data_IF_489719260996
#
_entry.id   IF_489719260996
#
_cell.length_a   1.000
_cell.length_b   1.000
_cell.length_c   1.000
_cell.angle_alpha   90.00
_cell.angle_beta   90.00
_cell.angle_gamma   90.00
#
_symmetry.space_group_name_H-M   'P 1'
#
loop_
_entity.id
_entity.type
_entity.pdbx_description
1 polymer ?
#
# COMPACT_ATOMS: atom_id res chain seq x y z
N UNK A 1 -19.10 -32.23 -10.76
CA UNK A 1 -19.81 -31.06 -10.91
C UNK A 1 -19.13 -30.23 -10.30
N UNK A 2 -17.84 -29.49 -9.76
CA UNK A 2 -16.99 -28.28 -9.11
C UNK A 2 -16.43 -27.34 -9.79
N UNK A 3 -16.31 -27.35 -11.12
CA UNK A 3 -15.44 -26.32 -11.96
C UNK A 3 -16.21 -24.85 -12.36
N UNK A 4 -17.67 -25.46 -11.90
CA UNK A 4 -18.47 -24.13 -12.37
C UNK A 4 -19.11 -23.38 -11.22
N UNK A 5 -18.39 -23.02 -9.90
CA UNK A 5 -18.90 -22.41 -8.85
C UNK A 5 -17.63 -22.17 -8.48
N UNK A 6 -16.29 -22.16 -8.62
CA UNK A 6 -15.33 -21.60 -8.31
C UNK A 6 -14.04 -20.45 -9.06
N UNK A 7 -14.46 -20.28 -10.20
CA UNK A 7 -14.34 -19.42 -11.29
C UNK A 7 -14.03 -17.91 -11.02
N UNK A 8 -15.57 -17.64 -10.03
CA UNK A 8 -15.55 -16.24 -10.13
C UNK A 8 -15.06 -15.40 -9.05
N UNK A 9 -14.44 -16.51 -8.08
CA UNK A 9 -13.58 -16.43 -6.79
C UNK A 9 -12.43 -15.86 -6.97
N UNK A 10 -11.84 -16.85 -8.16
CA UNK A 10 -10.46 -17.23 -8.25
C UNK A 10 -10.05 -15.73 -8.97
N UNK A 11 -10.74 -15.22 -10.10
CA UNK A 11 -10.69 -14.48 -11.15
C UNK A 11 -10.85 -13.14 -10.03
N UNK A 12 -11.92 -13.02 -8.87
CA UNK A 12 -11.78 -11.49 -8.11
C UNK A 12 -10.61 -11.60 -7.22
N UNK A 13 -10.17 -12.95 -6.90
CA UNK A 13 -8.78 -12.54 -5.99
C UNK A 13 -7.62 -12.13 -7.23
N UNK A 14 -7.63 -12.37 -8.18
CA UNK A 14 -6.62 -12.77 -9.48
C UNK A 14 -6.46 -11.10 -9.28
N UNK A 15 -7.62 -10.15 -9.90
CA UNK A 15 -8.17 -8.62 -9.82
C UNK A 15 -7.68 -8.14 -9.06
N UNK A 16 -7.91 -8.03 -7.75
CA UNK A 16 -7.76 -7.67 -6.44
C UNK A 16 -6.07 -7.36 -6.11
N UNK A 17 -5.48 -8.84 -6.37
CA UNK A 17 -3.91 -9.22 -5.90
C UNK A 17 -3.05 -7.94 -7.11
N UNK A 18 -4.08 -7.82 -8.45
CA UNK A 18 -3.25 -7.28 -9.55
C UNK A 18 -3.61 -5.70 -8.97
N UNK A 19 -4.13 -5.34 -7.89
CA UNK A 19 -4.85 -3.94 -7.95
C UNK A 19 -3.46 -3.29 -6.41
N UNK A 20 -3.64 -4.58 -5.39
CA UNK A 20 -2.41 -4.47 -4.71
C UNK A 20 -1.12 -4.41 -5.18
N UNK A 21 -0.82 -4.93 -6.45
CA UNK A 21 0.72 -4.99 -7.08
C UNK A 21 0.55 -3.27 -7.48
N UNK A 22 -0.21 -2.75 -8.11
CA UNK A 22 -0.49 -1.51 -8.82
C UNK A 22 0.09 -0.64 -7.99
N UNK A 23 -0.78 -0.27 -6.81
CA UNK A 23 -1.18 0.27 -5.67
C UNK A 23 0.46 0.54 -5.12
N UNK A 24 1.02 -0.78 -4.81
CA UNK A 24 2.97 -0.61 -4.20
C UNK A 24 3.50 0.09 -5.46
N UNK A 25 3.23 0.27 -6.42
CA UNK A 25 4.19 0.60 -7.66
C UNK A 25 3.81 2.00 -7.56
N UNK A 26 2.57 2.22 -7.87
CA UNK A 26 2.14 3.77 -7.71
C UNK A 26 2.95 4.72 -6.61
N UNK A 27 2.80 3.80 -5.12
CA UNK A 27 3.65 4.50 -3.88
C UNK A 27 5.36 4.47 -4.56
N UNK A 28 5.88 4.03 -4.96
CA UNK A 28 7.13 3.96 -5.40
C UNK A 28 7.24 4.69 -6.44
N UNK A 29 6.52 5.12 -7.71
CA UNK A 29 6.40 5.71 -8.43
C UNK A 29 6.28 7.62 -8.02
N UNK A 30 5.60 7.93 -6.78
CA UNK A 30 5.09 8.65 -5.44
C UNK A 30 6.65 9.72 -5.56
N UNK A 31 7.25 9.06 -5.59
CA UNK A 31 8.78 9.41 -5.27
C UNK A 31 9.38 10.61 -6.64
N UNK A 32 9.19 10.69 -7.40
CA UNK A 32 9.04 11.21 -8.63
C UNK A 32 8.10 12.49 -8.74
N UNK A 33 6.89 11.74 -8.50
CA UNK A 33 5.48 13.01 -8.83
C UNK A 33 4.92 13.51 -8.03
N UNK A 34 5.17 12.36 -6.71
CA UNK A 34 4.14 12.69 -5.30
C UNK A 34 2.37 12.57 -5.80
N UNK A 35 1.55 12.61 -7.11
CA UNK A 35 0.30 12.58 -7.39
C UNK A 35 0.02 11.10 -7.13
N UNK A 36 0.68 9.71 -7.95
CA UNK A 36 0.63 8.54 -8.13
C UNK A 36 0.16 8.14 -6.51
N UNK A 37 0.47 8.80 -5.62
CA UNK A 37 0.16 8.15 -3.82
C UNK A 37 -1.31 8.68 -4.16
N UNK A 38 -1.98 9.66 -4.31
CA UNK A 38 -3.71 10.10 -4.11
C UNK A 38 -4.24 9.05 -4.59
N UNK A 39 -3.76 8.28 -6.28
CA UNK A 39 -4.26 7.87 -6.88
C UNK A 39 -4.12 6.17 -6.14
N UNK A 40 -3.31 6.19 -5.69
CA UNK A 40 -3.13 4.66 -4.99
C UNK A 40 -4.29 4.70 -3.74
N UNK A 41 -4.45 5.55 -3.07
CA UNK A 41 -5.45 5.49 -1.79
C UNK A 41 -6.45 5.55 -2.42
N UNK A 42 -6.95 6.04 -3.49
CA UNK A 42 -8.23 5.91 -4.20
C UNK A 42 -8.16 4.34 -4.56
N UNK A 43 -7.67 4.36 -5.03
CA UNK A 43 -7.32 2.59 -5.39
C UNK A 43 -8.12 1.36 -4.31
N UNK A 44 -7.28 2.47 -3.10
CA UNK A 44 -7.17 1.59 -1.78
C UNK A 44 -8.60 1.48 -1.01
N UNK A 45 -9.18 2.64 -0.74
CA UNK A 45 -10.52 2.87 -0.56
C UNK A 45 -11.83 2.39 -0.99
N UNK A 46 -11.51 2.36 -2.51
CA UNK A 46 -12.75 1.92 -3.38
C UNK A 46 -12.86 0.20 -3.57
N UNK A 47 -11.42 -0.32 -3.02
CA UNK A 47 -11.49 -1.87 -3.59
C UNK A 47 -11.36 -2.44 -2.27
N UNK A 48 -11.47 -1.91 -1.07
CA UNK A 48 -11.39 -2.01 0.38
C UNK A 48 -12.47 -3.41 0.46
N UNK A 49 -13.83 -2.65 0.12
CA UNK A 49 -14.90 -3.51 0.42
C UNK A 49 -14.56 -4.80 -0.37
N UNK A 50 -14.71 -4.91 -1.44
CA UNK A 50 -14.68 -6.06 -2.76
C UNK A 50 -13.46 -7.29 -2.00
N UNK A 51 -12.52 -6.47 -0.85
CA UNK A 51 -11.23 -7.47 -0.48
C UNK A 51 -11.77 -8.20 0.73
N UNK A 52 -13.08 -7.68 1.18
CA UNK A 52 -13.11 -8.29 2.97
C UNK A 52 -13.65 -9.68 2.76
N UNK A 53 -12.95 -10.46 3.88
CA UNK A 53 -13.13 -11.61 3.94
C UNK A 53 -12.07 -12.68 3.13
N UNK A 54 -11.14 -11.84 2.57
CA UNK A 54 -9.84 -12.31 1.59
C UNK A 54 -8.88 -12.08 2.91
N UNK A 55 -7.89 -12.74 2.04
CA UNK A 55 -6.40 -12.65 2.34
C UNK A 55 -5.73 -10.96 1.95
N UNK A 56 -6.25 -10.55 0.94
CA UNK A 56 -5.66 -9.72 0.37
C UNK A 56 -6.58 -8.34 1.44
N UNK A 57 -7.47 -8.69 1.85
CA UNK A 57 -7.94 -7.17 3.28
C UNK A 57 -6.76 -6.86 3.71
N UNK A 58 -5.75 -7.42 4.19
CA UNK A 58 -5.02 -6.97 4.88
C UNK A 58 -3.93 -6.25 4.25
N UNK A 59 -3.69 -5.93 2.86
CA UNK A 59 -2.66 -5.71 2.42
C UNK A 59 -3.18 -4.05 2.20
N UNK A 60 -4.86 -4.09 1.38
CA UNK A 60 -5.25 -2.63 1.66
C UNK A 60 -4.84 -2.28 2.49
N UNK A 61 -5.25 -2.75 4.21
CA UNK A 61 -4.79 -2.12 5.13
C UNK A 61 -3.88 -1.53 5.27
N UNK A 62 -2.65 -2.84 4.95
CA UNK A 62 -1.04 -1.86 4.87
C UNK A 62 -0.87 -0.83 4.78
N UNK A 63 -1.54 -0.82 2.80
CA UNK A 63 -1.09 0.02 2.13
C UNK A 63 -1.73 1.45 2.19
N UNK A 64 -3.22 1.64 3.17
CA UNK A 64 -3.92 2.17 3.64
C UNK A 64 -3.32 3.35 5.02
N UNK A 65 -2.34 2.43 5.81
CA UNK A 65 -1.66 3.03 6.57
C UNK A 65 -0.05 3.52 6.30
N UNK A 66 0.28 2.90 5.34
CA UNK A 66 1.04 3.22 4.73
C UNK A 66 1.24 4.84 4.07
N UNK A 67 0.08 5.01 3.21
CA UNK A 67 -0.51 6.38 2.92
C UNK A 67 -0.32 6.98 4.39
N UNK A 68 -1.03 7.35 5.46
CA UNK A 68 -1.76 7.85 6.05
C UNK A 68 -0.36 8.38 7.19
N UNK A 69 0.44 7.11 7.83
CA UNK A 69 1.72 7.59 8.66
C UNK A 69 2.51 8.37 7.49
N UNK A 70 2.54 7.81 6.49
CA UNK A 70 3.66 8.18 5.38
C UNK A 70 3.56 9.87 5.24
N UNK A 71 2.17 10.33 5.26
CA UNK A 71 1.89 11.62 4.80
C UNK A 71 2.48 12.29 6.27
N UNK A 72 1.71 11.84 7.48
CA UNK A 72 1.54 11.96 8.70
C UNK A 72 3.10 12.65 8.73
N UNK A 73 3.93 12.10 8.76
CA UNK A 73 5.40 12.15 8.80
C UNK A 73 6.25 12.82 8.06
N UNK A 74 5.82 13.12 6.59
CA UNK A 74 6.16 13.82 5.63
C UNK A 74 5.69 15.49 6.56
N UNK A 75 4.43 15.67 6.80
CA UNK A 75 3.97 16.67 7.04
C UNK A 75 4.93 17.58 8.42
N UNK A 76 5.08 16.80 9.58
CA UNK A 76 6.00 16.74 10.79
C UNK A 76 7.65 17.28 9.74
N UNK A 77 8.08 16.25 9.08
CA UNK A 77 9.43 16.32 8.30
C UNK A 77 9.77 18.31 7.83
N UNK A 78 8.49 18.40 7.30
CA UNK A 78 8.65 19.51 6.77
C UNK A 78 8.57 20.66 7.23
N UNK A 79 7.56 20.95 8.30
CA UNK A 79 6.97 21.65 9.59
C UNK A 79 8.41 21.52 9.98
N UNK A 80 9.34 20.66 10.70
CA UNK A 80 10.29 20.90 11.66
C UNK A 80 11.62 20.53 10.39
N UNK A 81 11.97 21.24 9.09
CA UNK A 81 12.73 21.21 8.45
C UNK A 81 13.66 22.60 9.39
N UNK A 82 13.24 23.95 9.76
CA UNK A 82 13.40 25.05 9.69
C UNK A 82 14.20 25.02 11.35
N UNK A 83 14.26 23.71 12.29
CA UNK A 83 15.01 23.53 13.57
C UNK A 83 16.07 22.26 13.07
N UNK A 84 16.41 22.03 11.79
CA UNK A 84 17.54 20.62 11.26
C UNK A 84 17.17 19.69 11.78
N UNK A 85 16.12 19.35 12.59
CA UNK A 85 16.02 17.75 12.63
C UNK A 85 14.32 17.33 11.45
N UNK A 86 13.99 17.72 10.94
CA UNK A 86 13.11 17.52 9.75
C UNK A 86 13.17 16.89 8.70
N UNK A 87 14.79 17.18 7.99
CA UNK A 87 15.66 16.08 7.44
C UNK A 87 15.68 14.67 7.89
N UNK A 88 16.05 14.66 9.30
CA UNK A 88 16.59 13.19 9.60
C UNK A 88 14.70 12.20 9.80
N UNK A 89 13.36 13.42 10.13
CA UNK A 89 12.59 12.78 10.43
C UNK A 89 12.14 12.04 8.71
N UNK A 90 12.29 13.24 7.62
CA UNK A 90 11.92 13.08 6.56
C UNK A 90 12.57 11.80 5.82
N UNK A 91 14.07 11.84 5.87
CA UNK A 91 14.89 10.27 5.50
C UNK A 91 14.42 9.03 6.67
N UNK A 92 14.39 8.82 7.46
CA UNK A 92 13.26 8.03 8.51
C UNK A 92 12.03 7.25 7.66
N UNK A 93 11.08 8.41 7.13
CA UNK A 93 10.04 8.14 6.66
C UNK A 93 10.13 7.54 5.30
N UNK A 94 11.44 7.97 4.26
CA UNK A 94 11.37 7.76 3.05
C UNK A 94 11.83 5.97 3.08
N UNK A 95 12.70 5.71 3.92
CA UNK A 95 13.46 4.45 4.67
C UNK A 95 12.13 3.54 5.42
N UNK A 96 11.22 3.79 6.30
CA UNK A 96 10.02 3.11 6.08
C UNK A 96 9.05 2.99 5.02
N UNK A 97 9.01 3.76 4.39
CA UNK A 97 7.83 3.39 3.16
C UNK A 97 8.27 2.46 2.29
N UNK A 98 9.77 2.75 2.01
CA UNK A 98 10.58 1.78 0.69
C UNK A 98 10.53 0.60 1.92
N UNK A 99 10.83 0.22 3.41
CA UNK A 99 10.67 -1.22 3.77
C UNK A 99 9.29 -1.81 3.75
N UNK A 100 8.35 -0.80 4.24
CA UNK A 100 6.72 -1.16 3.56
C UNK A 100 6.43 -1.61 2.29
N UNK A 101 6.90 -0.83 1.50
CA UNK A 101 6.79 -1.08 0.27
C UNK A 101 7.37 -2.78 -0.16
N UNK A 102 8.62 -3.04 0.36
CA UNK A 102 9.06 -4.18 -0.16
C UNK A 102 8.50 -5.41 0.39
N UNK A 103 8.45 -5.34 1.88
CA UNK A 103 8.03 -6.09 2.59
C UNK A 103 6.33 -6.53 2.31
N UNK A 104 5.74 -5.42 2.15
CA UNK A 104 4.53 -5.83 1.20
C UNK A 104 4.10 -6.79 -0.19
N UNK A 105 5.61 -6.12 -1.06
CA UNK A 105 5.45 -6.90 -2.18
C UNK A 105 5.81 -8.02 -2.14
N UNK A 106 6.92 -8.47 -0.93
CA UNK A 106 6.98 -9.73 -1.43
C UNK A 106 6.22 -10.58 -0.41
N UNK A 107 5.37 -10.18 0.82
CA UNK A 107 4.32 -11.28 1.08
C UNK A 107 3.13 -11.33 0.10
N UNK A 108 2.95 -10.42 -0.84
CA UNK A 108 1.87 -10.32 -2.07
C UNK A 108 2.51 -12.05 -2.89
N UNK A 109 3.70 -11.78 -3.18
CA UNK A 109 4.19 -12.68 -3.83
C UNK A 109 3.95 -13.86 -3.20
N UNK A 110 4.87 -14.32 -2.24
CA UNK A 110 4.37 -15.17 -1.84
C UNK A 110 2.79 -15.63 -1.46
N UNK A 111 1.77 -14.75 -1.50
CA UNK A 111 0.15 -15.24 -1.25
C UNK A 111 0.07 -15.44 -0.10
N UNK A 112 1.05 -14.32 0.93
CA UNK A 112 0.84 -14.45 2.32
C UNK A 112 0.18 -13.30 2.76
N UNK A 113 -0.87 -12.98 3.78
CA UNK A 113 -1.23 -11.80 4.40
C UNK A 113 -0.09 -10.57 4.82
N UNK A 114 -0.41 -9.67 5.23
CA UNK A 114 -0.14 -8.42 6.25
C UNK A 114 -0.02 -8.95 7.14
N UNK A 115 1.14 -8.97 8.01
CA UNK A 115 1.23 -9.80 9.43
C UNK A 115 0.71 -7.64 9.95
N UNK A 116 0.13 -7.57 10.93
CA UNK A 116 -0.31 -6.30 11.56
C UNK A 116 0.59 -5.47 13.14
#
# INVERSE_FOLDING_TARGET
MSEEFNVPDEERIRSLKSLVQVVYVLYALSYFTGITAIVGIIINYVKREDAAGTWLESHFRWQIRTFWFGLLWAAIGAITVFIAIGVAILFANFCWIIYRIVKGWLNLNDNKPMTF
#
